data_IF_382638683487
#
_entry.id   IF_382638683487
#
_cell.length_a   1.000
_cell.length_b   1.000
_cell.length_c   1.000
_cell.angle_alpha   90.00
_cell.angle_beta   90.00
_cell.angle_gamma   90.00
#
_symmetry.space_group_name_H-M   'P 1'
#
loop_
_entity.id
_entity.type
_entity.pdbx_description
1 polymer ?
#
# COMPACT_ATOMS: atom_id res chain seq x y z
N UNK A 1 -37.42 -14.46 10.24
CA UNK A 1 -38.11 -14.30 12.01
C UNK A 1 -39.02 -14.68 12.00
N UNK A 2 -39.12 -15.18 13.65
CA UNK A 2 -39.57 -16.02 14.29
C UNK A 2 -40.66 -15.17 14.68
N UNK A 3 -42.09 -15.34 14.94
CA UNK A 3 -43.25 -14.74 15.84
C UNK A 3 -44.43 -15.81 16.62
N UNK A 4 -43.93 -15.50 17.87
CA UNK A 4 -45.48 -16.05 19.03
C UNK A 4 -46.43 -15.63 19.02
N UNK A 5 -47.61 -16.48 18.87
CA UNK A 5 -49.16 -15.93 18.20
C UNK A 5 -49.76 -15.56 19.83
N UNK A 6 -48.76 -16.16 21.04
CA UNK A 6 -49.31 -16.22 22.90
C UNK A 6 -48.66 -14.94 22.77
N UNK A 7 -47.49 -14.41 22.91
CA UNK A 7 -46.66 -13.23 23.10
C UNK A 7 -45.38 -14.30 23.81
N UNK A 8 -45.29 -15.78 23.97
CA UNK A 8 -43.90 -15.72 24.71
C UNK A 8 -42.75 -15.66 24.47
N UNK A 9 -41.64 -15.69 25.18
CA UNK A 9 -40.52 -15.00 24.77
C UNK A 9 -39.40 -16.41 24.02
N UNK A 10 -39.39 -16.25 22.98
CA UNK A 10 -38.43 -17.00 21.99
C UNK A 10 -37.00 -17.09 22.45
N UNK A 11 -36.72 -18.51 22.85
CA UNK A 11 -35.31 -18.26 22.58
C UNK A 11 -34.58 -19.38 21.76
N UNK A 12 -33.55 -18.84 21.39
CA UNK A 12 -32.58 -19.28 19.71
C UNK A 12 -31.57 -20.44 20.39
N UNK A 13 -31.02 -21.18 19.50
CA UNK A 13 -30.48 -22.05 19.59
C UNK A 13 -29.52 -22.48 18.20
N UNK A 14 -28.24 -23.15 18.38
CA UNK A 14 -27.67 -23.74 17.21
C UNK A 14 -27.94 -25.27 17.11
N UNK A 15 -28.37 -25.60 16.32
CA UNK A 15 -28.63 -27.18 16.33
C UNK A 15 -27.69 -28.04 15.42
N UNK A 16 -26.83 -27.36 14.39
CA UNK A 16 -25.58 -28.00 13.28
C UNK A 16 -24.90 -26.15 12.82
N UNK A 17 -23.91 -26.59 12.08
CA UNK A 17 -22.89 -25.63 11.05
C UNK A 17 -21.84 -25.57 12.11
N UNK A 18 -20.44 -25.03 11.55
CA UNK A 18 -19.75 -24.77 11.68
C UNK A 18 -19.06 -24.30 13.54
N UNK A 19 -17.69 -24.79 13.72
CA UNK A 19 -17.27 -24.27 15.38
C UNK A 19 -17.28 -23.02 15.76
N UNK A 20 -16.80 -22.32 14.45
CA UNK A 20 -16.46 -20.54 14.76
C UNK A 20 -17.98 -19.86 14.96
N UNK A 21 -19.69 -20.42 14.78
CA UNK A 21 -20.60 -19.55 14.64
C UNK A 21 -21.25 -20.25 15.85
N UNK A 22 -21.40 -19.13 16.70
CA UNK A 22 -22.41 -19.32 17.82
C UNK A 22 -23.44 -18.49 17.74
N UNK A 23 -24.91 -19.41 18.41
CA UNK A 23 -26.28 -18.33 18.34
C UNK A 23 -26.37 -18.11 19.98
N UNK A 24 -26.47 -16.80 20.35
CA UNK A 24 -27.08 -16.47 21.73
C UNK A 24 -28.52 -16.61 21.83
N UNK A 25 -28.97 -16.85 22.85
CA UNK A 25 -30.89 -17.17 23.10
C UNK A 25 -31.28 -16.08 22.57
N UNK A 26 -30.70 -14.95 22.64
CA UNK A 26 -32.09 -13.82 22.13
C UNK A 26 -31.59 -14.08 20.39
N UNK A 27 -30.71 -14.86 19.75
CA UNK A 27 -31.02 -15.25 18.19
C UNK A 27 -29.95 -14.21 17.70
N UNK A 28 -28.58 -13.38 18.38
CA UNK A 28 -27.37 -12.91 18.19
C UNK A 28 -26.42 -14.04 17.52
N UNK A 29 -25.74 -13.41 16.52
CA UNK A 29 -25.14 -14.60 15.79
C UNK A 29 -23.90 -13.35 16.37
N UNK A 30 -22.69 -14.34 16.66
CA UNK A 30 -21.38 -13.74 16.82
C UNK A 30 -20.59 -14.98 16.49
N UNK A 31 -19.53 -14.53 15.85
CA UNK A 31 -18.37 -15.90 15.00
C UNK A 31 -16.49 -15.44 15.06
N UNK A 32 -15.80 -15.98 14.84
CA UNK A 32 -14.67 -15.66 14.15
C UNK A 32 -14.12 -16.58 13.15
N UNK A 33 -14.81 -16.80 11.97
CA UNK A 33 -14.20 -17.36 10.96
C UNK A 33 -12.82 -17.27 10.24
N UNK A 34 -12.36 -18.34 9.90
CA UNK A 34 -10.89 -17.84 9.27
C UNK A 34 -11.08 -17.88 7.52
N UNK A 35 -9.97 -17.94 7.00
CA UNK A 35 -9.70 -17.49 5.39
C UNK A 35 -10.48 -19.83 5.20
N UNK A 36 -9.99 -20.65 5.92
CA UNK A 36 -10.73 -22.02 5.60
C UNK A 36 -11.96 -21.85 5.48
N UNK A 37 -12.50 -20.87 5.80
CA UNK A 37 -14.23 -20.94 5.61
C UNK A 37 -14.70 -19.97 4.81
N UNK A 38 -14.28 -19.13 3.78
CA UNK A 38 -14.26 -18.86 2.97
C UNK A 38 -15.45 -19.16 1.78
N UNK A 39 -16.40 -19.00 1.65
CA UNK A 39 -17.59 -19.60 0.89
C UNK A 39 -18.83 -19.53 1.84
N UNK A 40 -19.92 -19.80 0.99
CA UNK A 40 -21.19 -20.61 1.86
C UNK A 40 -21.17 -21.38 2.87
N UNK A 41 -21.67 -20.79 3.82
CA UNK A 41 -21.62 -21.92 5.04
C UNK A 41 -22.85 -22.44 5.77
N UNK A 42 -22.96 -23.11 6.30
CA UNK A 42 -24.73 -23.71 6.14
C UNK A 42 -24.44 -24.12 7.82
N UNK A 43 -25.56 -23.68 8.53
CA UNK A 43 -25.85 -23.62 9.96
C UNK A 43 -27.78 -23.77 10.48
N UNK A 44 -27.50 -24.69 11.22
CA UNK A 44 -28.86 -24.71 11.19
C UNK A 44 -29.51 -24.17 12.97
N UNK A 45 -30.42 -23.40 13.13
CA UNK A 45 -30.85 -22.74 14.21
C UNK A 45 -32.61 -23.41 14.74
N UNK A 46 -32.59 -23.48 15.67
CA UNK A 46 -33.90 -23.79 16.61
C UNK A 46 -34.18 -23.07 17.26
N UNK A 47 -35.88 -22.45 16.94
CA UNK A 47 -36.46 -21.78 18.04
C UNK A 47 -37.69 -22.38 18.90
N UNK A 48 -37.62 -21.97 20.14
CA UNK A 48 -38.95 -22.51 20.80
C UNK A 48 -39.02 -21.51 21.95
N UNK A 49 -40.72 -21.15 22.30
CA UNK A 49 -41.52 -20.95 23.14
C UNK A 49 -41.38 -21.30 24.90
N UNK A 50 -40.51 -22.33 24.76
CA UNK A 50 -41.01 -23.38 25.81
C UNK A 50 -41.56 -24.71 25.86
N UNK A 51 -42.29 -24.93 24.86
CA UNK A 51 -43.85 -25.76 24.67
C UNK A 51 -43.98 -26.20 23.36
N UNK A 52 -42.84 -25.28 22.29
CA UNK A 52 -43.11 -25.57 21.22
C UNK A 52 -41.86 -25.72 20.61
N UNK A 53 -41.20 -25.85 19.51
CA UNK A 53 -39.97 -25.31 18.65
C UNK A 53 -40.44 -25.87 17.36
N UNK A 54 -39.31 -24.99 16.51
CA UNK A 54 -39.72 -24.66 14.83
C UNK A 54 -37.75 -24.64 14.42
N UNK A 55 -37.36 -25.29 13.33
CA UNK A 55 -36.15 -25.24 12.99
C UNK A 55 -35.97 -25.13 11.74
N UNK A 56 -34.89 -24.17 11.02
CA UNK A 56 -34.19 -23.80 10.01
C UNK A 56 -33.13 -24.26 9.70
N UNK A 57 -32.76 -24.23 8.56
CA UNK A 57 -31.48 -24.42 8.20
C UNK A 57 -31.09 -22.87 7.19
N UNK A 58 -30.03 -21.97 7.78
CA UNK A 58 -29.64 -20.72 7.41
C UNK A 58 -27.80 -20.63 6.54
N UNK A 59 -27.71 -19.93 5.66
CA UNK A 59 -26.64 -20.00 5.07
C UNK A 59 -25.87 -18.48 5.38
N UNK A 60 -24.94 -18.67 5.48
CA UNK A 60 -23.87 -17.36 5.75
C UNK A 60 -22.39 -17.44 4.50
N UNK A 61 -22.62 -16.23 4.03
CA UNK A 61 -21.24 -16.64 3.05
C UNK A 61 -20.01 -15.49 3.94
N UNK A 62 -18.87 -16.45 3.92
CA UNK A 62 -17.67 -15.82 4.61
C UNK A 62 -16.77 -14.98 3.36
N UNK A 63 -16.76 -13.88 3.25
CA UNK A 63 -15.95 -13.67 1.97
C UNK A 63 -14.57 -13.08 2.75
N UNK A 64 -13.86 -13.44 2.10
CA UNK A 64 -12.70 -12.54 2.62
C UNK A 64 -12.19 -11.25 2.64
N UNK A 65 -11.40 -10.27 3.74
CA UNK A 65 -11.29 -9.28 3.34
C UNK A 65 -11.09 -8.96 1.97
N UNK A 66 -11.57 -8.04 1.34
CA UNK A 66 -11.21 -7.02 0.31
C UNK A 66 -9.99 -7.07 0.22
N UNK A 67 -8.62 -7.88 -0.78
CA UNK A 67 -7.39 -8.06 -0.42
C UNK A 67 -7.45 -6.18 -0.71
N UNK A 68 -6.42 -5.84 0.51
CA UNK A 68 -6.00 -4.29 0.09
C UNK A 68 -5.51 -4.27 -1.37
N UNK A 69 -5.79 -3.47 -2.43
CA UNK A 69 -5.05 -2.93 -3.26
C UNK A 69 -3.99 -2.07 -3.04
N UNK A 70 -3.00 -2.92 -2.58
CA UNK A 70 -1.60 -1.73 -2.48
C UNK A 70 -1.55 -0.85 -4.43
N UNK A 71 -2.04 0.19 -4.12
CA UNK A 71 -1.41 1.10 -5.25
C UNK A 71 -0.45 1.57 -5.24
N UNK A 72 0.32 0.76 -6.27
CA UNK A 72 1.76 0.84 -6.27
C UNK A 72 2.23 1.13 -7.35
N UNK A 73 3.01 2.54 -7.16
CA UNK A 73 3.55 3.24 -8.59
C UNK A 73 5.07 3.11 -8.81
N UNK A 74 5.66 2.38 -9.65
CA UNK A 74 6.96 2.95 -9.71
C UNK A 74 7.46 3.70 -11.17
N UNK A 75 8.51 4.83 -10.94
CA UNK A 75 8.64 5.19 -12.20
C UNK A 75 9.93 5.29 -12.30
N UNK A 76 10.83 4.48 -13.24
CA UNK A 76 12.06 4.40 -13.87
C UNK A 76 12.73 5.65 -14.51
N UNK A 77 14.09 6.04 -14.83
CA UNK A 77 14.57 7.19 -15.52
C UNK A 77 14.30 6.62 -16.61
N UNK A 78 13.93 5.86 -17.50
CA UNK A 78 13.71 5.82 -19.09
C UNK A 78 12.16 5.79 -19.23
N UNK A 79 11.21 6.13 -18.38
CA UNK A 79 10.23 6.12 -18.24
C UNK A 79 9.17 7.47 -18.92
N UNK A 80 8.32 7.92 -19.20
CA UNK A 80 8.06 8.88 -20.63
C UNK A 80 7.70 10.01 -19.40
N UNK A 81 7.28 10.26 -17.81
CA UNK A 81 6.98 10.71 -17.18
C UNK A 81 8.29 11.18 -16.13
N UNK A 82 9.07 11.21 -17.02
CA UNK A 82 10.54 11.62 -16.31
C UNK A 82 10.91 13.37 -17.17
N UNK A 83 11.63 13.77 -16.84
CA UNK A 83 12.42 14.92 -17.18
C UNK A 83 13.71 15.64 -16.56
N UNK A 84 14.85 16.25 -17.17
CA UNK A 84 15.89 16.26 -16.57
C UNK A 84 16.33 17.92 -16.80
N UNK A 85 17.04 17.88 -16.04
CA UNK A 85 17.88 19.31 -16.49
C UNK A 85 19.62 19.48 -16.73
N UNK A 86 20.24 19.73 -17.46
CA UNK A 86 21.48 19.96 -17.70
C UNK A 86 22.65 18.86 -18.67
N UNK A 87 23.07 18.30 -17.34
CA UNK A 87 23.63 16.80 -18.49
C UNK A 87 23.45 15.41 -17.30
N UNK A 88 22.82 14.63 -17.85
CA UNK A 88 23.18 13.51 -16.99
C UNK A 88 23.73 12.20 -18.02
N UNK A 89 24.21 11.38 -17.93
CA UNK A 89 25.07 10.19 -18.23
C UNK A 89 24.87 8.85 -17.95
N UNK A 90 25.07 8.15 -18.59
CA UNK A 90 24.90 6.93 -18.63
C UNK A 90 25.80 6.11 -17.21
N UNK A 91 25.13 5.97 -16.21
CA UNK A 91 25.80 5.21 -14.90
C UNK A 91 26.65 4.23 -15.33
N UNK A 92 27.92 3.47 -14.75
CA UNK A 92 28.42 2.17 -14.90
C UNK A 92 28.36 1.60 -13.10
N UNK A 93 27.11 2.47 -12.68
CA UNK A 93 26.94 2.22 -11.08
C UNK A 93 26.19 0.54 -11.17
N UNK A 94 26.54 -0.51 -9.77
CA UNK A 94 25.77 -1.57 -9.90
C UNK A 94 24.37 -1.59 -9.46
N UNK A 95 23.67 -2.37 -9.98
CA UNK A 95 22.26 -2.89 -9.55
C UNK A 95 21.64 -2.03 -9.63
N UNK A 96 21.37 -1.45 -10.36
CA UNK A 96 20.26 -0.21 -11.19
C UNK A 96 18.37 -0.77 -11.44
N UNK A 97 18.03 -0.22 -10.60
CA UNK A 97 16.36 -0.51 -10.88
C UNK A 97 16.31 -0.62 -12.16
N UNK A 98 15.60 -1.91 -12.87
CA UNK A 98 15.40 -2.04 -14.23
C UNK A 98 15.96 -1.60 -15.66
N UNK A 99 17.20 -1.82 -15.25
CA UNK A 99 17.49 -1.60 -16.48
C UNK A 99 19.22 -0.43 -16.07
N UNK A 100 19.15 0.52 -16.74
CA UNK A 100 20.69 1.35 -16.07
C UNK A 100 20.25 3.02 -15.60
N UNK A 101 20.94 2.85 -14.52
CA UNK A 101 20.67 4.21 -14.22
C UNK A 101 21.74 5.76 -14.95
N UNK A 102 21.13 6.54 -14.62
CA UNK A 102 21.92 8.23 -14.77
C UNK A 102 22.87 8.68 -13.51
N UNK A 103 23.44 9.38 -13.96
CA UNK A 103 24.45 10.41 -13.11
C UNK A 103 24.96 11.84 -13.68
N UNK A 104 24.91 12.67 -12.75
CA UNK A 104 25.21 13.87 -12.89
C UNK A 104 26.22 14.76 -11.46
N UNK A 105 27.06 15.78 -11.60
CA UNK A 105 27.69 16.26 -10.99
C UNK A 105 27.71 17.72 -11.19
N UNK A 106 26.53 18.11 -12.14
CA UNK A 106 26.86 19.69 -12.82
C UNK A 106 26.19 20.82 -11.79
N UNK A 107 25.46 20.25 -11.23
CA UNK A 107 24.21 21.13 -11.10
C UNK A 107 22.61 20.62 -11.63
N UNK A 108 22.40 19.90 -12.00
CA UNK A 108 21.42 19.21 -12.60
C UNK A 108 20.70 19.03 -11.87
N UNK A 109 19.18 18.66 -12.41
CA UNK A 109 17.85 18.02 -11.63
C UNK A 109 17.74 17.31 -12.55
N UNK A 110 16.54 15.77 -12.00
CA UNK A 110 16.27 14.60 -12.42
C UNK A 110 14.80 14.58 -11.82
N UNK A 111 13.70 14.40 -12.42
CA UNK A 111 12.44 14.36 -11.90
C UNK A 111 11.75 13.69 -12.55
N UNK A 112 10.95 12.92 -11.77
CA UNK A 112 10.10 11.70 -12.02
C UNK A 112 8.58 12.45 -11.42
N UNK A 113 7.52 13.14 -12.36
CA UNK A 113 6.21 13.59 -12.16
C UNK A 113 5.43 12.21 -12.04
N UNK A 114 4.88 11.90 -11.04
CA UNK A 114 4.07 11.00 -10.24
C UNK A 114 2.72 10.26 -10.96
N UNK A 115 2.28 11.64 -12.02
CA UNK A 115 0.73 11.28 -12.32
C UNK A 115 -0.13 11.00 -11.07
N UNK A 116 -0.70 10.87 -10.07
CA UNK A 116 -0.77 10.17 -9.14
C UNK A 116 -2.37 9.99 -9.49
N UNK A 117 -3.29 8.82 -9.77
CA UNK A 117 -4.38 8.63 -10.23
C UNK A 117 -5.28 8.60 -9.08
N UNK A 118 -5.15 8.09 -8.02
CA UNK A 118 -5.96 8.02 -6.42
C UNK A 118 -5.40 8.80 -5.41
N UNK A 119 -6.47 9.51 -4.62
CA UNK A 119 -6.02 10.40 -3.51
C UNK A 119 -5.96 9.52 -2.28
N UNK A 120 -4.64 9.77 -1.51
CA UNK A 120 -4.70 9.44 -0.62
C UNK A 120 -3.20 9.37 0.16
N UNK A 121 -2.80 8.69 0.85
CA UNK A 121 -1.33 8.51 1.67
C UNK A 121 -0.53 8.18 0.66
N UNK A 122 1.04 8.28 0.52
CA UNK A 122 1.58 7.36 0.02
C UNK A 122 3.33 7.40 0.84
N UNK A 123 3.26 6.40 0.76
CA UNK A 123 4.54 6.03 1.49
C UNK A 123 5.95 5.92 -0.11
N UNK A 124 6.81 7.08 0.06
CA UNK A 124 7.79 7.24 -0.97
C UNK A 124 9.07 6.71 -0.65
N UNK A 125 9.35 5.98 -2.01
CA UNK A 125 10.93 5.60 -1.84
C UNK A 125 12.04 6.10 -3.24
N UNK A 126 12.98 6.01 -3.00
CA UNK A 126 13.92 6.21 -3.91
C UNK A 126 14.66 4.58 -4.33
N UNK A 127 15.64 4.75 -5.17
CA UNK A 127 16.15 3.54 -5.87
C UNK A 127 17.66 4.40 -6.37
N UNK A 128 18.79 3.74 -5.98
CA UNK A 128 20.12 4.51 -7.09
C UNK A 128 21.16 3.64 -6.96
N UNK A 129 21.84 3.60 -7.92
CA UNK A 129 23.02 3.09 -8.26
C UNK A 129 24.34 3.25 -7.07
N UNK A 130 25.15 2.23 -6.53
CA UNK A 130 26.41 2.62 -5.67
C UNK A 130 27.30 3.07 -6.51
N UNK A 131 28.04 3.97 -6.02
CA UNK A 131 29.53 4.31 -6.81
C UNK A 131 30.45 5.22 -5.74
N UNK A 132 31.41 5.06 -5.66
CA UNK A 132 32.41 5.25 -4.53
C UNK A 132 32.50 6.81 -4.98
N UNK A 133 32.11 7.50 -6.14
CA UNK A 133 32.00 9.19 -5.70
C UNK A 133 30.72 9.62 -5.68
N UNK A 134 29.80 8.61 -5.35
CA UNK A 134 28.32 9.06 -4.80
C UNK A 134 28.65 10.37 -3.95
N UNK A 135 27.09 11.51 -4.25
CA UNK A 135 26.84 11.79 -3.26
C UNK A 135 26.58 11.37 -1.38
N UNK A 136 26.58 11.84 -0.92
CA UNK A 136 26.75 11.56 0.54
C UNK A 136 25.66 12.15 1.17
N UNK A 137 24.98 13.10 0.67
CA UNK A 137 23.43 13.94 0.96
C UNK A 137 22.95 14.56 -0.26
N UNK A 138 22.35 13.20 -1.26
CA UNK A 138 21.71 13.95 -2.42
C UNK A 138 20.53 14.65 -2.08
N UNK A 139 19.70 15.41 -2.18
CA UNK A 139 18.54 16.20 -2.03
C UNK A 139 17.52 15.35 -2.91
N UNK A 140 16.71 14.97 -2.53
CA UNK A 140 15.01 14.90 -3.38
C UNK A 140 14.55 15.69 -2.82
N UNK A 141 13.43 16.24 -3.36
CA UNK A 141 12.57 16.82 -3.54
C UNK A 141 11.52 16.48 -3.63
N UNK A 142 10.43 16.49 -2.92
CA UNK A 142 8.78 15.97 -2.65
C UNK A 142 8.36 16.75 -2.64
N UNK A 143 7.07 17.13 -3.96
CA UNK A 143 6.12 17.79 -4.12
C UNK A 143 5.03 17.09 -3.81
N UNK A 144 4.09 17.34 -2.77
CA UNK A 144 3.12 17.01 -2.41
C UNK A 144 1.95 18.01 -1.99
N UNK A 145 0.38 17.45 -1.40
CA UNK A 145 -0.62 18.56 -1.03
C UNK A 145 0.01 19.91 -0.41
N UNK A 146 0.64 19.17 0.59
CA UNK A 146 0.89 20.23 1.80
C UNK A 146 2.62 21.25 1.62
N UNK A 147 2.72 20.87 0.44
CA UNK A 147 3.88 21.61 -0.16
C UNK A 147 4.95 20.46 -0.42
N UNK A 148 6.36 21.48 -0.13
CA UNK A 148 7.20 20.49 -0.49
C UNK A 148 8.22 20.30 0.69
N UNK A 149 9.04 18.70 0.28
CA UNK A 149 10.19 18.60 1.41
C UNK A 149 10.88 18.43 0.72
N UNK A 150 12.01 18.38 1.33
CA UNK A 150 13.32 17.92 0.91
C UNK A 150 13.96 16.56 1.68
N UNK A 151 14.18 15.72 1.37
CA UNK A 151 15.00 14.41 1.79
C UNK A 151 16.70 13.99 1.42
N UNK A 152 17.53 14.26 2.40
CA UNK A 152 19.17 14.27 1.87
C UNK A 152 19.69 12.73 2.18
N UNK A 153 19.88 12.16 1.04
CA UNK A 153 20.10 10.86 1.60
C UNK A 153 21.44 10.52 0.92
N UNK A 154 22.37 9.06 1.74
CA UNK A 154 23.67 8.75 1.18
C UNK A 154 23.58 7.78 0.31
N UNK A 155 23.71 8.37 -0.78
CA UNK A 155 23.86 7.78 -1.92
C UNK A 155 25.17 6.80 -2.63
N UNK A 156 26.55 7.30 -1.27
CA UNK A 156 27.51 5.83 -1.25
C UNK A 156 27.50 4.84 -0.26
N UNK A 157 26.38 4.83 0.12
CA UNK A 157 26.41 4.05 1.41
C UNK A 157 25.38 2.78 0.50
N UNK A 158 26.97 1.93 0.91
CA UNK A 158 26.81 0.49 -0.46
C UNK A 158 25.40 -0.32 0.41
N UNK A 159 25.31 -0.19 2.07
CA UNK A 159 24.54 -1.01 2.32
C UNK A 159 22.76 -0.15 1.82
N UNK A 160 22.67 0.94 1.38
CA UNK A 160 21.62 1.43 0.48
C UNK A 160 21.08 1.33 -0.44
N UNK A 161 22.49 1.37 -1.37
CA UNK A 161 22.54 0.96 -2.69
C UNK A 161 21.73 -0.17 -3.46
N UNK A 162 20.75 0.13 -4.67
CA UNK A 162 20.31 -0.96 -4.89
C UNK A 162 19.22 -1.85 -4.16
N UNK A 163 18.64 -0.66 -3.32
CA UNK A 163 17.42 -1.06 -2.80
C UNK A 163 16.54 0.10 -2.47
N UNK A 164 14.83 -0.27 -2.52
CA UNK A 164 14.10 0.90 -2.19
C UNK A 164 14.38 1.90 -0.83
N UNK A 165 14.86 2.53 -0.38
CA UNK A 165 14.90 3.81 0.58
C UNK A 165 13.75 4.13 0.85
N UNK A 166 13.67 4.48 1.92
CA UNK A 166 12.33 5.12 2.46
C UNK A 166 12.72 6.68 2.43
N UNK A 167 11.72 7.41 1.80
CA UNK A 167 11.91 9.14 1.78
C UNK A 167 11.34 10.08 2.66
N UNK A 168 9.70 8.80 2.75
CA UNK A 168 8.88 9.72 3.62
C UNK A 168 7.44 9.38 3.15
N UNK A 169 6.51 10.11 4.26
CA UNK A 169 5.17 9.48 3.94
C UNK A 169 4.45 10.95 3.46
N UNK A 170 2.96 11.00 2.53
CA UNK A 170 3.01 12.30 2.14
C UNK A 170 1.56 12.23 1.50
N UNK A 171 0.48 12.84 1.31
CA UNK A 171 -0.83 12.88 1.11
C UNK A 171 -0.83 13.48 -0.38
N UNK A 172 -1.56 13.12 -0.99
CA UNK A 172 -1.16 13.33 -2.87
C UNK A 172 -2.65 13.02 -3.28
N UNK A 173 -3.51 14.20 -3.37
CA UNK A 173 -4.73 14.50 -4.69
C UNK A 173 -4.36 13.84 -5.89
N UNK A 174 -5.32 13.09 -6.27
CA UNK A 174 -5.17 12.55 -7.31
C UNK A 174 -5.60 13.68 -8.79
N UNK A 175 -4.59 13.74 -10.04
CA UNK A 175 -4.31 14.37 -11.14
C UNK A 175 -3.59 15.77 -10.16
N UNK A 176 -3.09 15.81 -9.23
CA UNK A 176 -1.97 16.74 -8.54
C UNK A 176 -0.42 16.42 -9.73
N UNK A 177 -0.28 17.86 -9.39
CA UNK A 177 1.25 18.00 -10.28
C UNK A 177 2.02 17.78 -9.21
N UNK A 178 1.90 16.57 -8.38
CA UNK A 178 3.09 15.83 -7.76
C UNK A 178 4.37 15.74 -8.27
N UNK A 179 5.69 15.73 -8.13
CA UNK A 179 7.00 14.93 -8.61
C UNK A 179 7.43 14.45 -7.31
N UNK A 180 8.69 14.08 -7.76
CA UNK A 180 10.28 13.68 -7.05
C UNK A 180 11.12 14.39 -7.88
N UNK A 181 11.94 14.87 -7.49
CA UNK A 181 13.27 15.76 -8.33
C UNK A 181 14.33 15.62 -6.93
N UNK A 182 15.39 14.56 -7.94
CA UNK A 182 16.72 14.65 -7.23
C UNK A 182 17.09 15.47 -7.84
N UNK A 183 18.16 16.19 -6.99
CA UNK A 183 19.54 17.63 -7.68
C UNK A 183 20.82 17.11 -7.10
N UNK A 184 21.58 17.88 -8.01
CA UNK A 184 23.07 17.24 -8.31
C UNK A 184 23.65 18.31 -7.87
N UNK A 185 23.26 19.65 -7.50
CA UNK A 185 24.04 20.73 -7.32
C UNK A 185 23.90 20.72 -6.02
N UNK A 186 25.33 21.18 -5.75
CA UNK A 186 26.24 21.34 -4.23
C UNK A 186 26.15 20.04 -3.61
N UNK A 187 26.32 19.01 -4.45
CA UNK A 187 26.66 17.98 -3.68
C UNK A 187 27.98 17.70 -3.31
N UNK A 188 28.30 17.02 -2.63
CA UNK A 188 29.69 16.08 -2.39
C UNK A 188 30.13 15.19 -2.76
N UNK A 189 29.50 14.62 -4.30
CA UNK A 189 29.80 13.83 -5.36
C UNK A 189 28.77 14.16 -5.95
N UNK A 190 28.74 12.71 -7.03
CA UNK A 190 28.03 12.58 -7.91
C UNK A 190 26.60 12.24 -7.72
N UNK A 191 24.97 12.83 -8.35
CA UNK A 191 23.95 12.57 -7.65
C UNK A 191 23.75 11.25 -8.91
N UNK A 192 23.01 10.17 -8.51
CA UNK A 192 22.68 9.18 -9.37
C UNK A 192 20.89 9.17 -9.61
N UNK A 193 20.36 9.19 -11.09
CA UNK A 193 19.11 9.23 -10.94
C UNK A 193 19.14 7.72 -11.48
N UNK A 194 17.80 6.80 -10.60
CA UNK A 194 17.36 5.12 -11.47
C UNK A 194 15.61 5.26 -10.95
N UNK A 195 15.35 4.62 -10.13
CA UNK A 195 13.79 4.97 -9.87
C UNK A 195 13.18 5.69 -8.80
N UNK A 196 12.28 5.75 -8.77
CA UNK A 196 10.93 6.36 -7.21
C UNK A 196 10.00 5.16 -7.01
N UNK A 197 9.57 5.09 -6.16
CA UNK A 197 8.46 4.16 -5.73
C UNK A 197 7.15 5.01 -4.54
N UNK A 198 6.36 4.76 -5.43
CA UNK A 198 4.86 5.42 -4.15
C UNK A 198 4.45 3.64 -4.35
N UNK A 199 3.77 3.63 -2.78
CA UNK A 199 3.22 2.81 -2.17
C UNK A 199 1.65 3.46 -1.23
N UNK A 200 0.68 3.59 -1.99
CA UNK A 200 -0.55 3.94 -1.13
C UNK A 200 -1.06 3.02 -0.14
N UNK A 201 -1.12 3.91 1.17
CA UNK A 201 -1.38 3.05 2.43
C UNK A 201 -3.08 2.99 2.69
#
# INVERSE_FOLDING_TARGET
TASDADGDQLTYSKTSGPDWLTIAANGDLTGAPSTADQGINSFGVQVTDGQNSDSATLNIEVTLPDSAITVELIIDNTDNNTSYTGTWKNSSGTSPWNGGSLYSSSGSTFRWNTDITTTGTYAVYAWWTYYHNRSTAAPYTIKHDSGTNIVSVNQRDQSLAGKWVYLGEYSFTASSAAFVELSSKNNNGTASADAIKLVKN
#
